data_IF_324760442412
#
_entry.id   IF_324760442412
#
_cell.length_a   1.000
_cell.length_b   1.000
_cell.length_c   1.000
_cell.angle_alpha   90.00
_cell.angle_beta   90.00
_cell.angle_gamma   90.00
#
_symmetry.space_group_name_H-M   'P 1'
#
loop_
_entity.id
_entity.type
_entity.pdbx_description
1 polymer ?
#
# COMPACT_ATOMS: atom_id res chain seq x y z
N UNK A 1 16.85 -40.07 5.48
CA UNK A 1 17.58 -38.76 5.59
C UNK A 1 17.22 -37.60 5.27
N UNK A 2 16.48 -37.60 3.94
CA UNK A 2 15.58 -36.39 3.43
C UNK A 2 14.26 -36.47 3.83
N UNK A 3 13.34 -37.20 4.28
CA UNK A 3 12.52 -37.52 5.28
C UNK A 3 12.29 -36.19 6.42
N UNK A 4 13.15 -36.76 7.52
CA UNK A 4 14.00 -35.78 8.62
C UNK A 4 13.88 -34.28 8.18
N UNK A 5 14.93 -34.31 6.96
CA UNK A 5 15.06 -32.71 6.52
C UNK A 5 14.21 -31.91 6.38
N UNK A 6 13.13 -32.49 5.61
CA UNK A 6 11.53 -31.77 4.73
C UNK A 6 10.81 -31.77 6.29
N UNK A 7 10.68 -32.95 7.53
CA UNK A 7 9.92 -32.38 8.62
C UNK A 7 10.40 -31.12 9.53
N UNK A 8 11.86 -31.01 9.45
CA UNK A 8 12.81 -30.23 10.57
C UNK A 8 12.38 -28.47 9.35
N UNK A 9 12.95 -28.53 8.45
CA UNK A 9 12.30 -27.45 7.28
C UNK A 9 10.49 -26.95 7.57
N UNK A 10 9.85 -27.86 7.67
CA UNK A 10 8.72 -27.66 7.74
C UNK A 10 8.23 -26.83 9.36
N UNK A 11 8.73 -27.72 10.27
CA UNK A 11 8.84 -27.12 11.74
C UNK A 11 9.55 -25.70 11.53
N UNK A 12 10.82 -25.69 11.22
CA UNK A 12 11.43 -24.45 11.28
C UNK A 12 10.26 -22.91 10.31
N UNK A 13 9.48 -23.29 9.85
CA UNK A 13 8.90 -22.27 8.63
C UNK A 13 7.35 -22.25 9.27
N UNK A 14 6.59 -23.02 10.53
CA UNK A 14 5.38 -22.76 11.04
C UNK A 14 5.88 -22.27 12.54
N UNK A 15 7.06 -22.07 12.83
CA UNK A 15 7.64 -21.80 13.87
C UNK A 15 8.05 -20.30 13.85
N UNK A 16 8.56 -20.03 12.31
CA UNK A 16 8.54 -18.62 12.31
C UNK A 16 7.27 -17.88 11.99
N UNK A 17 6.56 -18.70 11.23
CA UNK A 17 5.41 -18.09 10.97
C UNK A 17 4.50 -17.73 12.63
N UNK A 18 4.97 -18.59 13.37
CA UNK A 18 4.24 -17.91 14.80
C UNK A 18 4.48 -17.34 15.56
N UNK A 19 6.03 -17.05 15.40
CA UNK A 19 6.84 -15.96 15.76
C UNK A 19 6.71 -14.71 15.71
N UNK A 20 6.51 -14.53 14.12
CA UNK A 20 5.91 -12.91 13.60
C UNK A 20 4.67 -12.61 13.91
N UNK A 21 3.27 -13.43 13.91
CA UNK A 21 2.31 -13.61 14.46
C UNK A 21 1.84 -12.98 15.81
N UNK A 22 2.76 -13.52 16.73
CA UNK A 22 3.15 -13.07 18.42
C UNK A 22 3.59 -11.52 18.38
N UNK A 23 4.43 -11.51 17.61
CA UNK A 23 5.17 -9.98 17.39
C UNK A 23 4.11 -8.69 16.70
N UNK A 24 3.51 -9.10 15.92
CA UNK A 24 2.76 -8.49 15.21
C UNK A 24 1.31 -8.07 16.01
N UNK A 25 1.33 -9.52 16.70
CA UNK A 25 -0.47 -8.92 17.80
C UNK A 25 0.30 -7.92 19.07
N UNK A 26 1.20 -8.16 19.34
CA UNK A 26 1.87 -7.32 20.26
C UNK A 26 1.94 -6.05 19.51
N UNK A 27 2.57 -5.80 18.69
CA UNK A 27 2.26 -4.25 17.41
C UNK A 27 1.15 -3.43 17.42
N UNK A 28 0.15 -4.42 17.35
CA UNK A 28 -1.14 -4.03 16.78
C UNK A 28 -1.55 -3.88 18.04
N UNK A 29 -1.48 -4.19 19.31
CA UNK A 29 -2.16 -3.52 20.44
C UNK A 29 -1.32 -1.93 20.85
N UNK A 30 -0.24 -2.10 20.48
CA UNK A 30 0.47 -0.06 20.57
C UNK A 30 0.16 0.37 19.57
N UNK A 31 0.10 0.24 18.11
CA UNK A 31 -0.42 1.02 17.18
C UNK A 31 -1.95 1.52 17.16
N UNK A 32 -2.66 0.40 17.64
CA UNK A 32 -4.32 0.81 17.46
C UNK A 32 -4.68 2.23 18.94
N UNK A 33 -3.59 2.44 19.77
CA UNK A 33 -4.36 3.28 20.63
C UNK A 33 -3.62 5.00 19.71
N UNK A 34 -2.72 4.64 19.35
CA UNK A 34 -2.28 5.71 18.82
C UNK A 34 -3.39 6.33 17.34
N UNK A 35 -4.30 6.03 16.87
CA UNK A 35 -5.03 6.38 15.84
C UNK A 35 -4.75 6.79 14.55
N UNK A 36 -3.55 6.35 14.04
CA UNK A 36 -2.84 6.91 12.72
C UNK A 36 -3.94 6.70 11.62
N UNK A 37 -4.27 7.74 10.97
CA UNK A 37 -4.94 7.65 9.62
C UNK A 37 -3.94 7.69 8.51
N UNK A 38 -3.31 6.62 7.87
CA UNK A 38 -2.40 5.89 7.19
C UNK A 38 -3.40 5.69 5.77
N UNK A 39 -3.11 5.72 4.49
CA UNK A 39 -3.61 5.08 3.38
C UNK A 39 -3.85 3.59 3.74
N UNK A 40 -4.62 2.80 3.45
CA UNK A 40 -4.81 1.17 3.68
C UNK A 40 -3.63 0.49 2.85
N UNK A 41 -3.32 0.58 2.01
CA UNK A 41 -1.76 0.47 0.95
C UNK A 41 -0.59 0.25 2.31
N UNK A 42 -0.29 1.41 2.57
CA UNK A 42 0.92 1.78 2.93
C UNK A 42 1.07 1.13 3.94
N UNK A 43 -0.02 1.02 4.72
CA UNK A 43 -0.05 0.88 6.21
C UNK A 43 0.34 -1.11 6.26
N UNK A 44 -0.59 -1.62 5.06
CA UNK A 44 -0.34 -2.91 4.63
C UNK A 44 1.09 -3.45 4.48
N UNK A 45 1.15 -2.61 3.49
CA UNK A 45 2.91 -2.83 3.01
C UNK A 45 4.03 -2.71 3.96
N UNK A 46 4.27 -1.40 4.57
CA UNK A 46 4.51 -1.43 6.29
C UNK A 46 4.47 -2.11 6.93
N UNK A 47 3.69 -3.03 7.46
CA UNK A 47 3.54 -3.87 7.97
C UNK A 47 4.04 -5.49 7.39
N UNK A 48 3.98 -5.43 6.19
CA UNK A 48 4.63 -6.91 5.57
C UNK A 48 5.91 -6.47 5.18
N UNK A 49 6.42 -5.40 5.15
CA UNK A 49 8.40 -5.44 5.23
C UNK A 49 8.74 -5.49 6.45
N UNK A 50 8.21 -4.80 7.68
CA UNK A 50 8.24 -5.11 9.49
C UNK A 50 8.60 -6.30 9.52
N UNK A 51 7.29 -7.75 9.01
CA UNK A 51 7.51 -9.15 9.38
C UNK A 51 8.53 -9.42 8.51
N UNK A 52 8.84 -8.85 7.57
CA UNK A 52 10.24 -9.93 6.37
C UNK A 52 11.25 -9.85 7.67
N UNK A 53 11.22 -8.55 7.96
CA UNK A 53 12.59 -8.19 9.07
C UNK A 53 12.62 -8.86 10.38
N UNK A 54 11.52 -9.34 10.44
CA UNK A 54 11.02 -9.85 12.17
C UNK A 54 11.60 -11.48 11.74
N UNK A 55 11.17 -11.88 10.58
CA UNK A 55 11.27 -13.50 9.50
C UNK A 55 12.60 -13.33 9.34
N UNK A 56 13.55 -12.50 9.19
CA UNK A 56 14.86 -12.55 8.56
C UNK A 56 15.58 -12.85 9.56
N UNK A 57 15.57 -11.67 10.98
CA UNK A 57 16.32 -11.73 12.11
C UNK A 57 16.18 -13.52 13.02
N UNK A 58 14.90 -14.25 12.95
CA UNK A 58 14.36 -15.41 13.32
C UNK A 58 15.35 -16.26 12.20
N UNK A 59 15.53 -16.45 11.11
CA UNK A 59 16.09 -17.25 10.26
C UNK A 59 17.63 -17.06 10.49
N UNK A 60 18.05 -16.42 11.02
CA UNK A 60 19.86 -15.87 11.18
C UNK A 60 20.09 -16.20 12.86
N UNK A 61 19.15 -16.49 13.67
CA UNK A 61 19.36 -17.44 14.75
C UNK A 61 19.24 -19.00 14.89
N UNK A 62 18.45 -19.43 13.62
CA UNK A 62 18.20 -20.39 13.67
C UNK A 62 18.67 -21.12 12.57
N UNK A 63 19.27 -20.88 11.60
CA UNK A 63 19.88 -21.33 10.61
C UNK A 63 21.03 -20.43 10.12
N UNK A 64 21.95 -21.14 8.64
CA UNK A 64 22.89 -20.24 8.23
C UNK A 64 22.34 -18.83 7.98
N UNK A 65 23.15 -17.82 8.15
CA UNK A 65 22.48 -16.55 7.65
C UNK A 65 22.22 -16.06 6.01
N UNK A 66 23.07 -17.22 5.32
CA UNK A 66 23.34 -16.84 3.49
C UNK A 66 22.33 -16.69 2.72
N UNK A 67 20.69 -17.16 3.52
CA UNK A 67 19.90 -17.02 2.77
C UNK A 67 19.12 -16.77 3.42
N UNK A 68 18.61 -16.12 5.08
CA UNK A 68 17.99 -15.97 5.87
C UNK A 68 16.73 -14.96 5.47
N UNK A 69 17.30 -13.84 4.94
CA UNK A 69 16.21 -12.86 3.78
C UNK A 69 15.43 -13.87 3.06
N UNK A 70 15.52 -14.27 1.93
CA UNK A 70 14.92 -15.21 0.85
C UNK A 70 13.91 -16.42 1.77
N UNK A 71 14.49 -16.80 2.49
CA UNK A 71 13.51 -17.34 3.01
C UNK A 71 12.61 -16.75 4.15
N UNK A 72 12.93 -15.67 4.75
CA UNK A 72 11.98 -14.49 5.80
C UNK A 72 10.67 -14.24 3.96
N UNK A 73 10.83 -13.90 3.07
CA UNK A 73 10.14 -13.71 1.65
C UNK A 73 9.18 -14.76 1.55
N UNK A 74 10.10 -16.11 1.45
CA UNK A 74 9.26 -17.01 1.25
C UNK A 74 8.02 -17.30 2.02
N UNK A 75 8.63 -17.31 3.31
CA UNK A 75 7.70 -17.83 4.48
C UNK A 75 6.31 -16.73 5.00
N UNK A 76 7.08 -15.36 4.40
CA UNK A 76 5.88 -14.47 4.53
C UNK A 76 4.66 -15.08 3.38
N UNK A 77 5.39 -15.47 2.12
CA UNK A 77 4.35 -15.81 1.16
C UNK A 77 3.73 -16.88 1.68
N UNK A 78 4.20 -18.02 2.21
CA UNK A 78 3.46 -19.30 2.62
C UNK A 78 2.70 -19.23 3.61
N UNK A 79 2.74 -17.68 5.07
CA UNK A 79 1.69 -17.40 5.74
C UNK A 79 0.45 -16.71 4.66
N UNK A 80 0.89 -15.77 4.01
CA UNK A 80 -0.37 -15.42 2.92
C UNK A 80 -1.03 -16.26 2.56
N UNK A 81 -0.51 -17.64 1.79
CA UNK A 81 -1.36 -18.68 1.53
C UNK A 81 -2.31 -19.21 2.47
N UNK A 82 -1.24 -19.22 3.80
CA UNK A 82 -2.41 -20.12 5.10
C UNK A 82 -3.51 -19.33 5.40
N UNK A 83 -3.27 -18.08 5.36
CA UNK A 83 -4.43 -16.86 5.13
C UNK A 83 -5.32 -16.76 4.22
N UNK A 84 -5.39 -17.96 3.32
CA UNK A 84 -6.13 -17.85 2.18
C UNK A 84 -6.23 -16.90 0.73
N UNK A 85 -5.12 -16.49 1.22
CA UNK A 85 -4.89 -15.50 -0.26
C UNK A 85 -4.37 -16.44 -1.26
N UNK A 86 -4.70 -16.44 -2.81
CA UNK A 86 -4.12 -17.29 -3.61
C UNK A 86 -2.79 -17.03 -3.99
N UNK A 87 -2.25 -18.50 -4.03
CA UNK A 87 -0.72 -18.30 -4.44
C UNK A 87 -0.41 -17.66 -5.39
N UNK A 88 -0.53 -17.44 -6.51
CA UNK A 88 -0.08 -16.46 -7.81
C UNK A 88 -0.30 -15.10 -6.94
N UNK A 89 -1.77 -14.45 -5.96
CA UNK A 89 -1.45 -13.01 -5.55
C UNK A 89 -0.70 -12.60 -4.29
N UNK A 90 0.11 -14.24 -3.45
CA UNK A 90 0.87 -13.92 -2.83
C UNK A 90 2.57 -14.10 -2.92
N UNK A 91 2.51 -14.81 -4.53
CA UNK A 91 4.12 -14.56 -5.06
C UNK A 91 4.07 -13.49 -5.65
N UNK A 92 2.88 -12.70 -6.47
CA UNK A 92 2.76 -10.92 -6.67
C UNK A 92 3.28 -9.83 -5.84
N UNK A 93 2.75 -10.27 -4.33
CA UNK A 93 2.67 -9.22 -3.82
C UNK A 93 4.28 -9.52 -2.76
N UNK A 94 4.80 -10.64 -2.78
CA UNK A 94 5.74 -10.88 -2.29
C UNK A 94 7.35 -10.36 -3.35
N UNK A 95 6.86 -10.25 -4.47
CA UNK A 95 7.92 -9.58 -5.20
C UNK A 95 7.89 -8.37 -5.13
N UNK A 96 6.80 -7.90 -5.66
CA UNK A 96 6.57 -6.53 -4.75
C UNK A 96 7.19 -6.08 -3.47
N UNK A 97 7.28 -6.78 -2.94
CA UNK A 97 7.72 -6.22 -1.36
C UNK A 97 9.35 -6.16 -1.36
N UNK A 98 9.69 -7.48 -2.27
CA UNK A 98 10.96 -7.41 -2.81
C UNK A 98 11.71 -5.89 -3.10
N UNK A 99 11.33 -5.44 -4.48
CA UNK A 99 11.74 -4.48 -4.68
C UNK A 99 11.49 -3.55 -3.95
N UNK A 100 10.43 -3.09 -2.81
CA UNK A 100 10.16 -1.67 -1.71
C UNK A 100 11.13 -2.04 -0.87
N UNK A 101 11.82 -3.19 -0.57
CA UNK A 101 12.34 -3.35 0.75
C UNK A 101 14.30 -3.26 0.66
N UNK A 102 14.15 -2.31 -0.65
CA UNK A 102 15.17 -1.62 -0.99
C UNK A 102 15.19 -0.60 -1.49
N UNK A 103 15.85 0.89 -1.15
CA UNK A 103 16.17 1.76 -1.94
C UNK A 103 17.04 2.20 -2.56
N UNK A 104 16.78 3.54 -3.37
CA UNK A 104 17.40 3.34 -4.70
C UNK A 104 19.17 3.47 -4.56
N UNK A 105 19.88 3.92 -3.04
CA UNK A 105 21.70 3.54 -2.89
C UNK A 105 21.63 1.98 -2.39
N UNK A 106 20.22 1.54 -2.28
CA UNK A 106 21.02 -0.27 -1.85
C UNK A 106 20.65 -0.28 -0.47
N UNK A 107 20.26 0.70 0.19
CA UNK A 107 19.76 0.31 1.67
C UNK A 107 18.80 -0.36 2.26
N UNK A 108 18.65 -1.24 3.17
CA UNK A 108 17.23 -1.72 3.57
C UNK A 108 16.05 -0.71 3.86
N UNK A 109 15.18 -0.31 3.43
CA UNK A 109 13.99 0.13 3.60
C UNK A 109 13.30 -0.09 5.01
N UNK A 110 13.24 1.05 5.36
CA UNK A 110 12.92 1.74 7.88
C UNK A 110 12.42 0.19 7.64
N UNK A 111 10.98 0.42 7.42
CA UNK A 111 10.39 -0.92 8.23
C UNK A 111 11.24 -2.69 8.19
N UNK A 112 11.97 -2.53 7.19
CA UNK A 112 12.41 -4.22 7.29
C UNK A 112 13.68 -4.47 8.16
N UNK A 113 14.18 -3.02 8.21
CA UNK A 113 15.52 -2.77 9.28
C UNK A 113 15.23 -2.69 10.39
N UNK A 114 13.82 -1.84 10.77
CA UNK A 114 13.69 -1.90 12.21
C UNK A 114 12.70 -2.99 12.66
N UNK A 115 12.03 -3.90 11.38
CA UNK A 115 11.38 -5.38 11.63
C UNK A 115 12.98 -6.21 12.18
N UNK A 116 14.18 -6.09 11.68
CA UNK A 116 15.21 -7.15 11.87
C UNK A 116 15.83 -7.02 13.17
N UNK A 117 15.53 -5.45 13.64
CA UNK A 117 16.21 -5.12 14.92
C UNK A 117 14.84 -5.78 16.02
N UNK A 118 13.77 -5.61 15.46
CA UNK A 118 12.75 -5.90 16.79
C UNK A 118 13.13 -6.97 17.91
N UNK A 119 12.47 -6.48 18.68
CA UNK A 119 12.13 -7.51 20.02
C UNK A 119 11.10 -7.38 20.41
N UNK A 120 10.65 -8.19 21.03
CA UNK A 120 9.46 -8.61 21.91
C UNK A 120 9.15 -7.82 22.90
N UNK A 121 8.33 -7.41 22.46
CA UNK A 121 7.22 -6.05 23.75
C UNK A 121 8.26 -4.70 23.35
N UNK A 122 8.60 -4.57 21.85
CA UNK A 122 9.13 -3.13 21.92
C UNK A 122 7.92 -2.46 21.17
N UNK A 123 8.46 -1.32 20.72
CA UNK A 123 7.02 -0.39 20.08
C UNK A 123 7.46 0.16 18.62
N UNK A 124 8.23 -0.78 18.30
CA UNK A 124 9.37 -0.44 17.02
C UNK A 124 8.19 -0.39 15.49
N UNK A 125 7.23 -0.92 15.64
CA UNK A 125 6.15 -0.96 14.35
C UNK A 125 5.44 0.48 14.71
N UNK A 126 5.27 1.33 15.82
CA UNK A 126 4.86 2.53 16.18
C UNK A 126 5.47 3.58 16.22
N UNK A 127 7.23 3.50 16.04
CA UNK A 127 8.22 4.14 15.86
C UNK A 127 8.43 4.40 14.24
N UNK A 128 8.23 3.60 13.49
CA UNK A 128 8.01 3.47 12.21
C UNK A 128 6.74 4.41 11.54
N UNK A 129 5.61 3.93 12.32
CA UNK A 129 4.35 4.76 11.83
C UNK A 129 4.66 6.37 12.54
N UNK A 130 5.27 6.46 13.64
CA UNK A 130 5.15 8.07 13.75
C UNK A 130 6.17 8.23 12.85
N UNK A 131 7.37 7.94 12.28
CA UNK A 131 8.13 8.58 11.26
C UNK A 131 7.06 9.32 9.89
N UNK A 132 6.41 8.62 9.69
CA UNK A 132 5.57 8.66 8.73
C UNK A 132 4.16 9.66 8.72
N UNK A 133 3.94 9.88 10.54
CA UNK A 133 2.71 10.85 10.65
C UNK A 133 2.26 11.96 9.99
N UNK A 134 3.57 12.58 10.12
CA UNK A 134 3.53 13.92 9.23
C UNK A 134 3.66 13.81 7.50
N UNK A 135 3.92 12.64 7.12
CA UNK A 135 4.03 12.57 6.12
C UNK A 135 2.60 12.54 4.71
N UNK A 136 2.54 13.88 4.14
CA UNK A 136 1.42 13.88 3.26
C UNK A 136 1.46 12.71 1.82
N UNK A 137 2.30 12.30 2.02
CA UNK A 137 2.25 11.04 0.74
C UNK A 137 1.47 9.70 0.95
N UNK A 138 1.51 9.61 2.59
CA UNK A 138 1.13 8.31 3.04
C UNK A 138 -0.53 8.49 4.22
N UNK A 139 -0.83 9.35 4.15
CA UNK A 139 -1.90 9.93 4.78
C UNK A 139 -3.37 9.59 4.13
N UNK A 140 -3.92 8.67 5.25
CA UNK A 140 -5.57 8.36 4.56
C UNK A 140 -6.07 9.31 4.18
N UNK A 141 -6.64 10.31 4.98
CA UNK A 141 -6.92 11.65 4.40
C UNK A 141 -6.84 11.68 2.91
N UNK A 142 -5.66 12.12 1.98
CA UNK A 142 -5.43 11.85 1.37
C UNK A 142 -5.95 10.86 0.27
N UNK A 143 -5.63 9.58 0.82
CA UNK A 143 -6.37 8.82 -0.38
C UNK A 143 -7.27 8.32 -0.09
N UNK A 144 -8.41 9.32 0.39
CA UNK A 144 -9.75 9.01 0.70
C UNK A 144 -10.15 9.79 -0.42
N UNK A 145 -9.58 11.26 -0.43
CA UNK A 145 -9.86 12.48 -1.18
C UNK A 145 -10.03 11.61 -2.82
N UNK A 146 -8.42 10.87 -3.36
CA UNK A 146 -8.47 10.00 -4.54
C UNK A 146 -9.44 8.96 -4.85
N UNK A 147 -9.43 8.51 -3.68
CA UNK A 147 -10.51 7.10 -3.91
C UNK A 147 -12.14 7.72 -4.05
N UNK A 148 -12.54 8.90 -3.64
CA UNK A 148 -13.46 9.77 -3.87
C UNK A 148 -13.60 10.45 -5.26
N UNK A 149 -12.54 11.15 -5.37
CA UNK A 149 -12.29 11.53 -6.86
C UNK A 149 -12.38 10.28 -7.87
N UNK A 150 -12.18 9.40 -8.29
CA UNK A 150 -12.14 8.01 -8.90
C UNK A 150 -13.46 7.75 -8.59
N UNK A 151 -14.19 7.68 -7.91
CA UNK A 151 -16.14 7.80 -8.06
C UNK A 151 -16.99 8.46 -8.51
N UNK A 152 -16.33 10.34 -8.54
CA UNK A 152 -16.83 11.70 -9.27
C UNK A 152 -16.63 11.22 -10.61
N UNK A 153 -15.48 11.00 -10.75
CA UNK A 153 -14.94 10.80 -12.75
C UNK A 153 -16.05 9.80 -13.33
N UNK A 154 -16.36 8.58 -12.31
CA UNK A 154 -17.18 7.41 -12.88
C UNK A 154 -18.25 7.62 -12.98
N UNK A 155 -19.01 8.32 -11.59
CA UNK A 155 -20.58 8.59 -11.83
C UNK A 155 -20.67 9.66 -12.53
N UNK A 156 -19.95 11.00 -12.43
CA UNK A 156 -20.01 12.33 -12.75
C UNK A 156 -20.19 12.42 -14.21
N UNK A 157 -19.17 11.31 -14.97
CA UNK A 157 -19.09 11.44 -16.37
C UNK A 157 -20.00 10.18 -16.80
N UNK A 158 -20.11 9.70 -16.46
CA UNK A 158 -21.59 8.62 -17.00
C UNK A 158 -22.77 9.66 -16.72
N UNK A 159 -23.14 10.57 -15.82
CA UNK A 159 -24.19 11.15 -15.42
C UNK A 159 -24.44 12.50 -16.90
N UNK A 160 -23.31 13.02 -16.84
CA UNK A 160 -22.77 14.39 -17.66
C UNK A 160 -23.26 13.34 -19.27
N UNK A 161 -22.68 12.25 -19.82
CA UNK A 161 -22.83 11.64 -20.80
C UNK A 161 -24.04 11.38 -20.83
N UNK A 162 -25.41 11.12 -20.00
CA UNK A 162 -26.39 10.65 -19.95
C UNK A 162 -26.98 11.86 -20.10
N UNK A 163 -27.28 13.06 -19.81
CA UNK A 163 -27.65 14.35 -19.95
C UNK A 163 -27.22 14.95 -21.27
N UNK A 164 -26.38 14.79 -21.63
CA UNK A 164 -25.64 15.01 -23.22
C UNK A 164 -26.59 14.17 -24.14
N UNK A 165 -26.31 13.21 -24.06
CA UNK A 165 -27.62 12.47 -24.74
C UNK A 165 -28.79 13.00 -24.84
N UNK A 166 -29.57 13.26 -23.94
CA UNK A 166 -30.74 13.76 -23.21
C UNK A 166 -31.13 14.44 -24.30
N UNK A 167 -29.90 16.34 -23.45
CA UNK A 167 -30.11 17.29 -24.33
C UNK A 167 -30.62 17.16 -25.32
N UNK A 168 -29.63 16.28 -26.58
CA UNK A 168 -29.56 16.47 -27.88
C UNK A 168 -31.21 15.43 -28.32
N UNK A 169 -31.34 14.26 -27.65
CA UNK A 169 -32.89 13.69 -28.17
C UNK A 169 -34.05 14.93 -27.77
N UNK A 170 -34.09 15.51 -26.87
CA UNK A 170 -34.90 16.80 -26.49
C UNK A 170 -34.70 18.19 -27.52
N UNK A 171 -34.09 18.60 -27.57
CA UNK A 171 -33.81 20.03 -28.19
C UNK A 171 -33.24 19.48 -30.01
N UNK A 172 -32.75 18.08 -30.35
CA UNK A 172 -32.38 17.97 -31.75
C UNK A 172 -32.98 16.69 -32.54
N UNK A 173 -34.24 16.30 -32.01
CA UNK A 173 -34.64 14.94 -32.37
C UNK A 173 -34.29 14.89 -33.55
N UNK A 174 -34.43 15.14 -34.60
CA UNK A 174 -33.57 14.57 -36.31
C UNK A 174 -32.54 14.17 -36.49
N UNK A 175 -31.24 14.99 -35.23
CA UNK A 175 -30.11 13.84 -35.21
C UNK A 175 -30.36 13.22 -35.00
N UNK A 176 -28.87 12.11 -36.34
CA UNK A 176 -28.45 10.85 -36.30
C UNK A 176 -28.39 10.29 -35.09
N UNK A 177 -28.45 9.01 -34.48
CA UNK A 177 -27.65 8.31 -33.36
C UNK A 177 -26.57 8.00 -33.11
N UNK A 178 -25.62 8.50 -34.02
CA UNK A 178 -24.05 8.41 -34.17
C UNK A 178 -23.75 9.56 -33.65
N UNK A 179 -24.67 11.21 -33.85
CA UNK A 179 -24.24 11.75 -33.48
C UNK A 179 -24.63 12.59 -32.23
N UNK A 180 -26.02 12.08 -31.56
CA UNK A 180 -26.60 11.83 -30.25
C UNK A 180 -25.46 11.23 -29.28
N UNK A 181 -25.07 10.02 -29.78
CA UNK A 181 -24.24 9.07 -28.91
C UNK A 181 -22.53 10.11 -29.26
N UNK A 182 -22.09 10.53 -30.07
CA UNK A 182 -20.84 11.23 -29.70
C UNK A 182 -20.62 12.61 -29.04
N UNK A 183 -22.00 13.13 -29.14
CA UNK A 183 -21.92 14.49 -28.13
C UNK A 183 -22.35 13.92 -26.87
N UNK A 184 -22.82 12.84 -26.50
CA UNK A 184 -22.78 12.20 -25.14
C UNK A 184 -21.82 11.77 -24.69
N UNK A 185 -20.66 11.30 -25.53
CA UNK A 185 -19.41 11.17 -25.19
C UNK A 185 -18.79 12.29 -25.15
N UNK A 186 -18.53 13.13 -26.15
CA UNK A 186 -17.76 14.04 -25.85
C UNK A 186 -17.92 15.25 -24.43
N UNK A 187 -19.20 15.32 -23.91
CA UNK A 187 -19.71 15.79 -22.72
C UNK A 187 -18.70 15.03 -21.57
N UNK A 188 -19.11 13.97 -21.65
CA UNK A 188 -18.40 12.71 -20.41
C UNK A 188 -16.72 13.36 -19.75
N UNK A 189 -16.02 13.16 -22.07
CA UNK A 189 -15.05 13.48 -21.72
C UNK A 189 -14.58 14.84 -20.98
N UNK A 190 -15.14 15.55 -21.49
CA UNK A 190 -14.78 17.26 -20.95
C UNK A 190 -15.00 17.36 -19.68
N UNK A 191 -16.16 16.45 -18.72
CA UNK A 191 -15.94 16.49 -17.81
C UNK A 191 -14.72 15.80 -16.83
N UNK A 192 -14.54 15.00 -17.10
CA UNK A 192 -13.20 14.20 -16.77
C UNK A 192 -12.50 14.67 -17.17
N UNK A 193 -11.85 15.38 -18.18
CA UNK A 193 -10.54 16.34 -18.26
C UNK A 193 -10.64 17.73 -17.36
N UNK A 194 -11.73 17.95 -16.59
CA UNK A 194 -11.84 19.34 -15.94
C UNK A 194 -11.66 18.76 -14.83
N UNK A 195 -12.67 17.96 -13.92
CA UNK A 195 -12.23 17.18 -12.86
C UNK A 195 -10.75 16.58 -12.55
N UNK A 196 -9.78 15.97 -13.69
CA UNK A 196 -8.42 15.74 -13.82
C UNK A 196 -7.77 16.92 -13.86
N UNK A 197 -7.91 18.18 -14.03
CA UNK A 197 -7.22 19.17 -13.85
C UNK A 197 -7.33 20.17 -12.47
N UNK A 198 -8.54 20.19 -12.13
CA UNK A 198 -8.66 20.81 -10.64
C UNK A 198 -8.09 19.82 -9.90
N UNK A 199 -8.05 18.43 -9.62
CA UNK A 199 -7.36 17.63 -9.01
C UNK A 199 -5.87 17.68 -9.13
N UNK A 200 -5.58 17.57 -10.17
CA UNK A 200 -4.04 18.10 -10.09
C UNK A 200 -3.41 18.95 -9.91
N UNK A 201 -4.59 20.23 -9.91
CA UNK A 201 -3.83 21.65 -9.24
C UNK A 201 -4.11 21.54 -7.34
N UNK A 202 -4.96 20.67 -7.05
CA UNK A 202 -5.29 20.45 -5.54
C UNK A 202 -3.94 19.93 -5.17
N UNK A 203 -3.62 18.90 -6.23
CA UNK A 203 -2.17 18.09 -5.31
C UNK A 203 -1.20 18.76 -5.14
N UNK A 204 -1.01 19.47 -6.35
CA UNK A 204 0.04 20.29 -6.88
C UNK A 204 0.03 21.47 -5.64
N UNK A 205 -0.44 21.82 -5.28
CA UNK A 205 -0.82 23.14 -4.13
C UNK A 205 -0.78 22.67 -2.56
N UNK A 206 -0.74 21.52 -2.76
CA UNK A 206 -0.82 20.61 -1.18
C UNK A 206 0.75 20.26 -0.63
N UNK A 207 1.23 19.43 -2.18
CA UNK A 207 2.90 19.11 -2.21
C UNK A 207 3.41 20.18 -2.25
N UNK A 208 3.39 20.99 -2.99
CA UNK A 208 4.27 22.54 -2.68
C UNK A 208 4.53 23.16 -2.05
N UNK A 209 3.47 22.89 -0.78
CA UNK A 209 3.92 23.65 0.67
C UNK A 209 4.55 22.45 1.78
N UNK A 210 4.40 21.08 1.29
CA UNK A 210 5.48 20.58 2.39
C UNK A 210 6.75 20.60 2.33
N UNK A 211 7.69 21.27 1.11
CA UNK A 211 8.88 21.45 1.03
C UNK A 211 9.15 22.64 1.56
N UNK A 212 8.34 23.25 2.19
CA UNK A 212 8.90 24.13 2.44
C UNK A 212 8.90 24.94 3.87
N UNK A 213 8.76 23.78 4.56
CA UNK A 213 9.18 23.81 6.18
C UNK A 213 9.87 23.36 6.59
N UNK A 214 10.88 23.13 6.06
CA UNK A 214 12.46 22.54 6.39
C UNK A 214 13.96 23.42 6.16
N UNK A 215 13.21 24.83 7.27
CA UNK A 215 14.27 25.55 7.07
C UNK A 215 14.66 25.96 8.49
N UNK A 216 15.85 25.54 9.22
CA UNK A 216 15.85 25.82 10.68
C UNK A 216 15.84 27.12 10.90
N UNK A 217 15.83 27.86 12.22
CA UNK A 217 15.61 28.24 12.68
C UNK A 217 17.24 28.72 12.63
N UNK A 218 17.73 30.04 11.85
CA UNK A 218 18.83 30.55 11.71
C UNK A 218 19.07 31.18 13.40
N UNK A 219 19.90 31.01 14.17
CA UNK A 219 20.46 31.28 15.43
C UNK A 219 20.02 30.52 16.45
#
# INVERSE_FOLDING_TARGET
>A
MEDLMIDQEAVTLDDCIQHAREVLNEQILHIKGKGYDFAPQFKEMTIQLYLVGVMWRFYEEHNSSEMAREKAFSTLCSMMVKDGIKSKRAKKQVDFLKKMSKLEDGDDALAIAIGHESKPGDESLAEIFDHYVDEIGVSGSLWRHYDLGKKIILFGGLLMGFAGVWFVTIFMPESSDMFILAFGLLTAFLFVISVSLIGLLIYRLKFKKGKHSETPPAV
#
